data_IF_465225365830
#
_entry.id   IF_465225365830
#
_cell.length_a   1.000
_cell.length_b   1.000
_cell.length_c   1.000
_cell.angle_alpha   90.00
_cell.angle_beta   90.00
_cell.angle_gamma   90.00
#
_symmetry.space_group_name_H-M   'P 1'
#
loop_
_entity.id
_entity.type
_entity.pdbx_description
1 polymer ?
#
# COMPACT_ATOMS: atom_id res chain seq x y z
N UNK A 1 0.66 18.86 -3.41
CA UNK A 1 2.10 17.91 -4.04
C UNK A 1 2.00 17.63 -5.32
N UNK A 2 3.03 16.86 -5.52
CA UNK A 2 2.91 17.09 -7.31
C UNK A 2 4.17 16.06 -7.84
N UNK A 3 3.72 14.65 -8.35
CA UNK A 3 4.38 13.97 -9.13
C UNK A 3 4.43 13.86 -10.36
N UNK A 4 3.93 14.91 -10.85
CA UNK A 4 4.29 14.65 -12.81
C UNK A 4 2.92 13.59 -12.81
N UNK A 5 2.25 12.97 -12.10
CA UNK A 5 1.09 11.90 -12.81
C UNK A 5 0.02 13.14 -13.07
N UNK A 6 -1.32 12.17 -13.85
CA UNK A 6 -2.36 13.21 -14.03
C UNK A 6 -3.09 13.88 -13.11
N UNK A 7 -3.13 13.15 -12.09
CA UNK A 7 -4.17 13.41 -11.05
C UNK A 7 -3.67 14.77 -10.22
N UNK A 8 -2.08 15.21 -9.61
CA UNK A 8 -1.20 15.83 -9.27
C UNK A 8 -1.17 17.52 -10.41
N UNK A 9 -1.38 16.64 -11.62
CA UNK A 9 -0.83 17.56 -12.88
C UNK A 9 -2.59 18.23 -13.20
N UNK A 10 -3.40 17.49 -13.16
CA UNK A 10 -4.78 18.45 -13.12
C UNK A 10 -5.06 19.26 -12.02
N UNK A 11 -4.27 18.66 -10.85
CA UNK A 11 -5.01 19.75 -9.68
C UNK A 11 -3.94 20.84 -9.61
N UNK A 12 -2.85 20.81 -10.30
CA UNK A 12 -1.84 22.10 -10.86
C UNK A 12 -2.38 23.19 -11.94
N UNK A 13 -2.78 22.20 -13.12
CA UNK A 13 -3.26 22.50 -13.83
C UNK A 13 -4.78 23.60 -13.99
N UNK A 14 -5.73 23.42 -12.48
CA UNK A 14 -6.92 24.37 -12.44
C UNK A 14 -6.50 25.26 -11.45
N UNK A 15 -5.63 24.95 -10.27
CA UNK A 15 -5.29 25.85 -9.42
C UNK A 15 -4.20 26.87 -10.12
N UNK A 16 -3.88 26.97 -11.12
CA UNK A 16 -3.06 28.20 -11.51
C UNK A 16 -3.36 28.38 -12.89
N UNK A 17 -5.09 28.12 -13.14
CA UNK A 17 -6.17 29.23 -13.75
C UNK A 17 -6.82 29.66 -13.07
N UNK A 18 -6.94 29.47 -11.28
CA UNK A 18 -7.62 30.36 -10.46
C UNK A 18 -7.15 30.73 -9.84
N UNK A 19 -5.65 30.56 -9.62
CA UNK A 19 -4.64 31.66 -8.63
C UNK A 19 -4.45 32.58 -9.14
N UNK A 20 -4.02 33.92 -8.69
CA UNK A 20 -3.63 35.02 -9.26
C UNK A 20 -1.79 35.02 -9.02
N UNK A 21 -1.62 34.20 -7.67
CA UNK A 21 -0.23 33.93 -7.29
C UNK A 21 0.38 32.62 -8.11
N UNK A 22 1.77 32.32 -8.26
CA UNK A 22 2.34 31.26 -8.68
C UNK A 22 1.66 29.81 -7.62
N UNK A 23 1.20 29.16 -8.23
CA UNK A 23 0.87 27.42 -7.30
C UNK A 23 2.17 27.17 -7.01
N UNK A 24 2.36 27.10 -5.27
CA UNK A 24 3.58 26.42 -4.53
C UNK A 24 3.44 25.06 -4.95
N UNK A 25 4.51 23.97 -5.28
CA UNK A 25 4.09 22.75 -5.68
C UNK A 25 5.30 22.20 -5.05
N UNK A 26 5.17 20.82 -4.68
CA UNK A 26 6.07 20.39 -3.76
C UNK A 26 6.39 18.91 -3.94
N UNK A 27 7.56 18.50 -4.04
CA UNK A 27 7.91 16.71 -4.99
C UNK A 27 9.08 16.09 -4.04
N UNK A 28 8.93 14.99 -3.98
CA UNK A 28 9.56 14.33 -2.89
C UNK A 28 10.93 13.25 -3.94
N UNK A 29 11.82 13.04 -3.74
CA UNK A 29 12.86 12.27 -4.42
C UNK A 29 13.80 11.45 -3.59
N UNK A 30 14.41 10.23 -3.88
CA UNK A 30 14.94 8.96 -3.26
C UNK A 30 16.69 8.96 -3.84
N UNK A 31 17.35 9.68 -3.01
CA UNK A 31 19.11 9.64 -3.47
C UNK A 31 19.41 8.11 -3.34
N UNK A 32 19.20 6.90 -2.47
CA UNK A 32 19.80 6.01 -2.62
C UNK A 32 18.41 4.99 -3.76
N UNK A 33 17.55 5.32 -4.38
CA UNK A 33 16.91 4.72 -5.53
C UNK A 33 16.27 5.67 -6.39
N UNK A 34 17.01 6.37 -7.22
CA UNK A 34 16.43 7.27 -8.31
C UNK A 34 15.39 6.39 -9.29
N UNK A 35 15.12 5.35 -8.92
CA UNK A 35 14.12 4.82 -10.16
C UNK A 35 12.98 4.83 -9.35
N UNK A 36 12.76 5.27 -8.45
CA UNK A 36 11.75 5.73 -7.79
C UNK A 36 11.19 7.46 -8.20
N UNK A 37 12.47 8.14 -8.53
CA UNK A 37 12.08 9.70 -8.64
C UNK A 37 10.85 9.65 -9.66
N UNK A 38 10.41 11.00 -9.41
CA UNK A 38 9.29 11.27 -10.46
C UNK A 38 9.61 13.02 -10.89
N UNK A 39 11.24 13.57 -9.87
CA UNK A 39 11.43 14.72 -9.93
C UNK A 39 11.95 15.45 -11.50
N UNK A 40 12.21 15.10 -12.52
CA UNK A 40 12.14 15.76 -14.49
C UNK A 40 10.59 15.57 -14.42
N UNK A 41 9.81 15.07 -14.70
CA UNK A 41 8.36 15.37 -14.74
C UNK A 41 7.51 16.33 -13.93
N UNK A 42 8.08 16.14 -12.41
CA UNK A 42 7.27 17.18 -11.83
C UNK A 42 8.07 18.80 -12.28
N UNK A 43 9.41 19.18 -12.46
CA UNK A 43 10.02 19.70 -12.66
C UNK A 43 9.08 20.60 -14.26
N UNK A 44 9.35 19.50 -14.99
CA UNK A 44 8.59 19.76 -16.33
C UNK A 44 7.20 20.50 -16.62
N UNK A 45 6.14 19.65 -15.41
CA UNK A 45 4.62 20.22 -15.26
C UNK A 45 5.06 21.49 -14.55
N UNK A 46 5.81 22.09 -13.51
CA UNK A 46 5.77 23.01 -12.76
C UNK A 46 6.49 24.46 -13.78
N UNK A 47 7.74 23.75 -14.77
CA UNK A 47 7.87 24.90 -16.07
C UNK A 47 6.71 25.19 -16.39
N UNK A 48 5.39 24.36 -17.10
CA UNK A 48 4.97 24.71 -17.94
C UNK A 48 4.00 25.00 -17.11
N UNK A 49 3.34 25.21 -16.02
CA UNK A 49 2.43 25.99 -15.25
C UNK A 49 3.18 27.33 -14.69
N UNK A 50 4.21 27.81 -14.63
CA UNK A 50 4.93 28.29 -14.23
C UNK A 50 4.81 28.46 -12.58
N UNK A 51 5.19 27.50 -11.84
CA UNK A 51 4.67 26.83 -10.67
C UNK A 51 5.94 27.70 -9.58
N UNK A 52 5.81 28.53 -8.09
CA UNK A 52 6.70 27.83 -6.88
C UNK A 52 6.92 26.60 -7.12
N UNK A 53 8.20 25.70 -7.48
CA UNK A 53 8.69 24.41 -6.98
C UNK A 53 9.51 24.24 -6.02
N UNK A 54 9.49 23.20 -5.33
CA UNK A 54 10.62 22.74 -4.33
C UNK A 54 10.13 21.43 -4.00
N UNK A 55 11.52 20.86 -3.77
CA UNK A 55 12.06 19.36 -3.75
C UNK A 55 12.96 18.84 -2.54
N UNK A 56 12.08 17.77 -2.29
CA UNK A 56 13.26 17.09 -0.94
C UNK A 56 13.81 15.95 -1.61
N UNK A 57 14.76 15.44 -1.04
CA UNK A 57 15.69 14.41 -1.58
C UNK A 57 15.75 13.81 -0.24
N UNK A 58 15.66 12.03 0.09
CA UNK A 58 15.79 11.69 1.22
C UNK A 58 16.55 10.31 0.93
N UNK A 59 17.25 10.23 1.62
CA UNK A 59 18.19 8.59 2.36
C UNK A 59 17.24 8.13 2.99
N UNK A 60 18.08 6.66 2.75
CA UNK A 60 17.41 5.79 3.62
C UNK A 60 17.29 5.81 5.13
N UNK A 61 18.96 6.79 5.21
CA UNK A 61 18.66 7.34 7.08
C UNK A 61 17.65 8.27 7.12
N UNK A 62 17.29 9.45 6.48
CA UNK A 62 16.19 10.01 6.74
C UNK A 62 15.06 9.01 7.01
N UNK A 63 14.70 8.01 6.29
CA UNK A 63 14.06 7.05 7.10
C UNK A 63 13.93 5.96 8.41
N UNK A 64 15.12 6.08 8.27
CA UNK A 64 15.21 5.28 10.20
C UNK A 64 15.18 6.53 10.96
N UNK A 65 15.42 7.62 10.78
CA UNK A 65 15.40 9.11 11.49
C UNK A 65 14.11 9.50 11.94
N UNK A 66 13.52 9.11 11.00
CA UNK A 66 11.83 9.46 10.85
C UNK A 66 10.69 8.69 11.44
N UNK A 67 11.09 7.42 11.42
CA UNK A 67 10.49 6.28 11.90
C UNK A 67 9.72 6.72 13.46
N UNK A 68 10.26 6.89 14.57
CA UNK A 68 9.87 7.68 16.01
C UNK A 68 8.60 8.29 15.56
N UNK A 69 8.96 9.24 14.53
CA UNK A 69 7.92 10.97 14.43
C UNK A 69 6.67 10.25 13.76
N UNK A 70 6.72 8.66 12.77
CA UNK A 70 5.74 8.59 12.18
C UNK A 70 4.82 7.68 13.39
N UNK A 71 5.87 6.88 13.82
CA UNK A 71 4.74 5.95 14.70
C UNK A 71 3.86 6.66 15.51
N UNK A 72 4.17 8.00 16.59
CA UNK A 72 4.12 8.85 17.47
C UNK A 72 2.60 9.48 16.74
N UNK A 73 3.09 10.32 15.47
CA UNK A 73 1.84 10.64 14.73
C UNK A 73 0.70 10.38 14.28
N UNK A 74 0.79 8.86 14.14
CA UNK A 74 -0.31 7.78 12.93
C UNK A 74 -0.95 7.49 14.15
N UNK A 75 -0.36 7.13 15.30
CA UNK A 75 -1.52 6.82 16.78
C UNK A 75 -1.98 5.10 16.31
N UNK A 76 -1.89 4.88 15.68
CA UNK A 76 -2.29 3.91 14.60
C UNK A 76 -1.60 2.97 14.13
N UNK A 77 -1.39 1.79 13.93
CA UNK A 77 -0.20 0.83 13.16
C UNK A 77 -0.70 0.70 11.57
N UNK A 78 -0.65 2.07 11.09
CA UNK A 78 -0.62 1.89 9.65
C UNK A 78 0.62 1.77 8.76
N UNK A 79 0.66 0.38 7.86
CA UNK A 79 1.52 -0.35 7.32
C UNK A 79 2.00 0.39 6.14
N UNK A 80 1.54 1.55 5.92
CA UNK A 80 1.99 2.25 4.30
C UNK A 80 3.11 2.85 4.39
N UNK A 81 4.15 2.47 3.60
CA UNK A 81 5.60 2.94 3.89
C UNK A 81 5.77 4.93 3.28
N UNK A 82 4.91 4.87 2.47
CA UNK A 82 4.35 6.38 1.73
C UNK A 82 4.62 6.94 2.91
N UNK A 83 4.10 7.02 4.03
CA UNK A 83 4.35 8.04 5.38
C UNK A 83 5.45 8.60 5.35
N UNK A 84 6.63 7.98 4.89
CA UNK A 84 7.80 8.55 5.65
C UNK A 84 8.00 9.33 4.05
N UNK A 85 8.14 9.30 3.01
CA UNK A 85 8.15 10.32 1.94
C UNK A 85 7.08 11.46 2.28
N UNK A 86 5.77 11.21 2.71
CA UNK A 86 4.91 12.26 3.25
C UNK A 86 5.37 13.16 3.83
N UNK A 87 6.03 12.40 4.99
CA UNK A 87 6.29 13.59 5.96
C UNK A 87 7.37 14.69 5.77
N UNK A 88 8.18 14.26 4.81
CA UNK A 88 9.31 15.37 4.28
C UNK A 88 9.19 15.75 3.47
N UNK A 89 8.50 15.67 2.83
CA UNK A 89 7.44 16.89 1.42
C UNK A 89 6.51 17.84 2.46
N UNK A 90 5.81 16.78 3.30
CA UNK A 90 4.92 17.90 4.34
C UNK A 90 5.50 19.21 5.09
N UNK A 91 6.95 18.35 5.55
CA UNK A 91 7.61 19.57 6.39
C UNK A 91 8.26 20.49 5.45
N UNK A 92 8.96 19.83 4.25
CA UNK A 92 9.32 21.18 3.30
C UNK A 92 8.24 22.29 2.54
N UNK A 93 7.08 21.30 2.52
CA UNK A 93 5.83 22.34 2.74
C UNK A 93 5.56 23.39 3.89
N UNK A 94 5.70 23.33 4.78
CA UNK A 94 5.83 23.67 6.15
C UNK A 94 6.68 24.79 6.30
N UNK A 95 8.13 25.00 6.11
CA UNK A 95 9.13 25.34 5.82
C UNK A 95 9.43 26.92 4.91
N UNK A 96 8.40 26.77 3.66
CA UNK A 96 7.75 27.65 2.43
C UNK A 96 6.80 28.36 3.28
N UNK A 97 6.17 28.20 4.34
CA UNK A 97 4.87 28.84 4.91
C UNK A 97 3.82 28.61 4.47
N UNK A 98 3.86 27.01 4.11
CA UNK A 98 2.37 26.74 3.48
C UNK A 98 1.69 26.26 4.55
N UNK A 99 0.19 26.53 4.39
CA UNK A 99 -0.33 25.75 5.44
C UNK A 99 -1.63 24.77 5.03
N UNK A 100 -1.68 24.69 3.76
CA UNK A 100 -2.82 23.79 2.91
C UNK A 100 -2.27 23.43 1.85
N UNK A 101 -2.38 22.38 1.24
CA UNK A 101 -1.96 21.45 0.06
C UNK A 101 -2.78 20.39 -0.36
N UNK A 102 -2.90 20.42 -1.78
CA UNK A 102 -3.73 19.66 -2.65
C UNK A 102 -3.24 18.11 -2.48
N UNK A 103 -3.82 17.31 -2.69
CA UNK A 103 -3.60 15.67 -2.83
C UNK A 103 -4.11 14.99 -4.32
N UNK A 104 -3.63 14.01 -4.65
CA UNK A 104 -4.60 13.57 -5.67
C UNK A 104 -5.07 11.97 -5.56
N UNK A 105 -5.38 11.65 -3.88
CA UNK A 105 -5.86 10.89 -3.75
C UNK A 105 -7.61 10.87 -3.83
N UNK A 106 -8.01 9.87 -3.84
CA UNK A 106 -9.24 9.38 -4.93
C UNK A 106 -9.58 9.17 -6.15
N UNK A 107 -8.68 9.87 -7.06
CA UNK A 107 -8.89 9.54 -8.83
C UNK A 107 -8.34 8.18 -9.01
N UNK A 108 -7.82 7.66 -8.65
CA UNK A 108 -7.11 6.44 -9.34
C UNK A 108 -8.50 5.18 -8.45
N UNK A 109 -9.21 5.30 -7.48
CA UNK A 109 -10.34 4.77 -6.66
C UNK A 109 -11.30 4.92 -7.39
N UNK A 110 -11.85 6.01 -7.84
CA UNK A 110 -13.23 6.48 -8.43
C UNK A 110 -12.96 6.36 -9.91
N UNK A 111 -11.67 6.19 -10.86
CA UNK A 111 -11.41 6.02 -12.26
C UNK A 111 -10.81 4.92 -12.78
N UNK A 112 -10.98 3.94 -11.89
CA UNK A 112 -10.43 2.66 -12.29
C UNK A 112 -8.64 3.31 -12.61
N UNK A 113 -7.78 3.60 -11.64
CA UNK A 113 -6.58 3.79 -11.93
C UNK A 113 -5.31 2.35 -11.85
N UNK A 114 -6.00 2.00 -10.42
CA UNK A 114 -4.89 0.74 -9.98
C UNK A 114 -4.66 -0.54 -11.57
N UNK A 115 -3.43 -1.04 -11.46
CA UNK A 115 -3.67 -2.06 -12.30
C UNK A 115 -3.80 -3.48 -11.73
N UNK A 116 -4.22 -3.33 -10.15
CA UNK A 116 -4.77 -4.52 -9.66
C UNK A 116 -5.97 -4.65 -9.95
N UNK A 117 -7.10 -3.39 -10.33
CA UNK A 117 -8.10 -3.29 -10.69
C UNK A 117 -8.55 -4.30 -12.01
N UNK A 118 -7.42 -3.94 -13.09
CA UNK A 118 -7.45 -4.10 -14.44
C UNK A 118 -7.13 -6.68 -13.88
N UNK A 119 -5.96 -6.19 -12.94
CA UNK A 119 -6.16 -7.78 -12.73
C UNK A 119 -7.20 -8.49 -12.43
N UNK A 120 -7.93 -7.83 -11.26
CA UNK A 120 -8.91 -8.63 -10.55
C UNK A 120 -10.26 -8.44 -11.88
N UNK A 121 -10.80 -7.38 -12.65
CA UNK A 121 -11.37 -7.56 -13.68
C UNK A 121 -11.28 -8.73 -14.94
N UNK A 122 -10.13 -8.69 -15.39
CA UNK A 122 -9.57 -10.00 -16.30
C UNK A 122 -9.69 -11.06 -15.44
N UNK A 123 -9.70 -11.35 -14.33
CA UNK A 123 -9.88 -12.60 -13.43
C UNK A 123 -11.02 -13.21 -13.48
N UNK A 124 -12.01 -11.94 -13.10
CA UNK A 124 -13.31 -12.38 -12.81
C UNK A 124 -13.89 -12.49 -14.50
N UNK A 125 -13.87 -11.90 -15.24
CA UNK A 125 -14.60 -12.25 -16.76
C UNK A 125 -13.76 -13.36 -16.98
N UNK A 126 -12.61 -14.05 -16.99
CA UNK A 126 -12.30 -14.91 -18.27
C UNK A 126 -12.43 -16.22 -17.04
N UNK A 127 -13.12 -16.40 -16.33
CA UNK A 127 -13.54 -17.59 -15.49
C UNK A 127 -14.21 -17.45 -14.03
N UNK A 128 -13.53 -16.18 -13.41
CA UNK A 128 -14.03 -16.63 -11.81
C UNK A 128 -15.65 -16.49 -11.68
N UNK A 129 -16.01 -15.22 -12.51
CA UNK A 129 -17.88 -15.28 -12.64
C UNK A 129 -18.65 -16.78 -12.90
N UNK A 130 -18.53 -17.03 -13.57
CA UNK A 130 -18.29 -18.84 -14.12
C UNK A 130 -18.12 -19.56 -12.61
N UNK A 131 -17.04 -19.97 -12.36
CA UNK A 131 -16.86 -20.87 -11.25
C UNK A 131 -17.80 -20.45 -9.64
N UNK A 132 -17.82 -18.86 -9.50
CA UNK A 132 -18.80 -18.81 -8.58
C UNK A 132 -20.14 -18.95 -8.66
N UNK A 133 -20.78 -18.97 -10.03
CA UNK A 133 -22.19 -19.88 -10.44
C UNK A 133 -22.38 -21.23 -9.93
N UNK A 134 -21.09 -21.63 -9.81
CA UNK A 134 -21.67 -23.32 -9.50
C UNK A 134 -21.69 -23.77 -8.16
N UNK A 135 -22.35 -25.01 -7.50
CA UNK A 135 -22.69 -25.44 -6.70
C UNK A 135 -21.64 -25.46 -5.72
N UNK A 136 -21.91 -25.37 -4.67
CA UNK A 136 -20.56 -25.34 -3.25
C UNK A 136 -19.59 -26.44 -3.29
N UNK A 137 -20.22 -27.84 -3.59
CA UNK A 137 -19.50 -28.93 -4.25
C UNK A 137 -19.11 -29.13 -4.95
N UNK A 138 -19.16 -28.52 -6.17
CA UNK A 138 -18.08 -28.25 -7.32
C UNK A 138 -17.29 -27.32 -7.35
N UNK A 139 -17.29 -26.35 -6.34
CA UNK A 139 -16.21 -25.51 -6.25
C UNK A 139 -15.28 -26.00 -5.33
N UNK A 140 -15.92 -26.53 -4.13
CA UNK A 140 -14.72 -27.38 -3.52
C UNK A 140 -13.93 -28.31 -4.12
N UNK A 141 -14.49 -29.24 -5.13
CA UNK A 141 -13.76 -30.08 -5.81
C UNK A 141 -12.50 -29.66 -6.63
N UNK A 142 -12.93 -28.30 -7.45
CA UNK A 142 -12.24 -27.79 -8.13
C UNK A 142 -10.98 -26.84 -7.67
N UNK A 143 -11.54 -26.41 -6.60
CA UNK A 143 -10.53 -25.73 -5.80
C UNK A 143 -9.58 -26.67 -4.70
N UNK A 144 -10.07 -27.84 -4.39
CA UNK A 144 -8.99 -28.52 -4.08
C UNK A 144 -8.06 -29.62 -4.88
N UNK A 145 -8.43 -29.66 -5.97
CA UNK A 145 -7.75 -30.19 -6.84
C UNK A 145 -6.95 -29.55 -7.61
N UNK A 146 -7.28 -27.98 -7.70
CA UNK A 146 -6.27 -26.81 -7.96
C UNK A 146 -5.31 -26.95 -7.03
N UNK A 147 -5.53 -26.34 -6.02
CA UNK A 147 -4.72 -26.07 -5.28
C UNK A 147 -3.88 -27.83 -4.81
N UNK A 148 -3.89 -28.60 -5.09
CA UNK A 148 -3.00 -30.00 -4.87
C UNK A 148 -2.22 -29.75 -6.36
N UNK A 149 -2.78 -29.97 -7.34
CA UNK A 149 -1.98 -29.86 -8.81
C UNK A 149 -1.08 -28.30 -8.41
N UNK A 150 -1.11 -27.20 -7.96
CA UNK A 150 -0.29 -26.14 -7.72
C UNK A 150 0.47 -26.30 -6.75
N UNK A 151 0.28 -27.21 -5.76
CA UNK A 151 1.41 -27.80 -4.82
C UNK A 151 2.44 -28.72 -5.72
N UNK A 152 1.99 -29.25 -5.96
CA UNK A 152 2.58 -30.94 -7.03
C UNK A 152 3.23 -29.70 -8.27
N UNK A 153 3.28 -28.86 -8.22
CA UNK A 153 4.92 -27.79 -8.93
C UNK A 153 3.78 -27.15 -10.64
N UNK A 154 2.50 -26.99 -10.24
CA UNK A 154 2.27 -26.07 -11.14
C UNK A 154 2.79 -24.77 -10.52
N UNK A 155 2.89 -24.26 -9.65
CA UNK A 155 2.41 -22.55 -8.93
C UNK A 155 4.39 -22.81 -9.62
N UNK A 156 4.96 -23.61 -9.51
CA UNK A 156 6.57 -23.07 -10.30
C UNK A 156 6.41 -22.28 -11.70
N UNK A 157 5.33 -22.94 -12.22
CA UNK A 157 4.53 -22.25 -13.88
C UNK A 157 4.46 -20.68 -14.21
N UNK A 158 3.95 -20.70 -12.32
CA UNK A 158 3.29 -19.52 -12.28
C UNK A 158 3.44 -18.14 -11.13
N UNK A 159 4.64 -18.00 -10.93
CA UNK A 159 5.58 -17.50 -10.26
C UNK A 159 4.91 -16.15 -9.16
N UNK A 160 3.97 -15.58 -10.18
CA UNK A 160 2.97 -14.58 -10.02
C UNK A 160 1.88 -14.93 -9.25
N UNK A 161 1.60 -15.41 -9.45
CA UNK A 161 0.29 -16.59 -8.62
C UNK A 161 0.47 -17.30 -7.43
N UNK A 162 1.90 -17.21 -7.51
CA UNK A 162 2.18 -18.39 -6.33
C UNK A 162 1.54 -17.72 -4.28
N UNK A 163 1.80 -16.45 -4.72
CA UNK A 163 1.92 -16.11 -3.51
C UNK A 163 -0.07 -15.55 -3.10
N UNK A 164 -0.88 -15.59 -3.98
CA UNK A 164 -2.25 -15.87 -4.07
C UNK A 164 -2.89 -16.70 -4.57
N UNK A 165 -2.66 -17.69 -5.09
CA UNK A 165 -3.63 -19.15 -5.63
C UNK A 165 -3.96 -19.80 -4.20
N UNK A 166 -2.98 -19.98 -3.60
CA UNK A 166 -3.86 -20.62 -2.26
C UNK A 166 -5.14 -19.70 -1.52
N UNK A 167 -4.96 -18.77 -1.24
CA UNK A 167 -6.15 -17.90 -0.79
C UNK A 167 -7.66 -17.64 -2.01
N UNK A 168 -6.73 -17.61 -3.13
CA UNK A 168 -8.03 -17.64 -4.59
C UNK A 168 -8.96 -18.74 -4.36
N UNK A 169 -7.94 -20.12 -4.68
CA UNK A 169 -8.59 -21.54 -4.29
C UNK A 169 -9.95 -21.51 -2.93
N UNK A 170 -9.44 -20.65 -1.93
CA UNK A 170 -9.87 -20.74 -0.89
C UNK A 170 -10.67 -20.12 -0.86
N UNK A 171 -11.31 -18.90 -1.68
CA UNK A 171 -12.22 -18.13 -1.68
C UNK A 171 -13.41 -18.52 -2.64
N UNK A 172 -12.75 -18.93 -3.79
CA UNK A 172 -14.15 -20.02 -4.67
C UNK A 172 -14.10 -21.20 -4.21
N UNK A 173 -13.53 -21.73 -3.17
CA UNK A 173 -14.71 -22.79 -2.12
C UNK A 173 -15.51 -22.44 -0.86
N UNK A 174 -15.40 -21.34 -0.61
CA UNK A 174 -16.22 -20.36 0.19
C UNK A 174 -17.28 -20.00 -0.75
N UNK A 175 -17.09 -19.18 -1.62
CA UNK A 175 -18.02 -18.57 -2.65
C UNK A 175 -17.93 -17.12 -2.07
N UNK A 176 -16.53 -16.73 -1.70
CA UNK A 176 -16.49 -15.53 -1.60
C UNK A 176 -16.23 -14.53 -2.18
N UNK A 177 -16.19 -13.05 -2.25
CA UNK A 177 -15.93 -12.32 -3.40
C UNK A 177 -14.30 -12.26 -3.59
N UNK A 178 -14.27 -11.98 -5.04
CA UNK A 178 -12.66 -12.16 -5.81
C UNK A 178 -12.19 -10.81 -5.05
N UNK A 179 -12.32 -9.80 -5.11
CA UNK A 179 -11.49 -8.75 -4.57
C UNK A 179 -11.82 -8.49 -3.37
N UNK A 180 -10.97 -7.93 -2.42
CA UNK A 180 -11.76 -7.56 -1.03
C UNK A 180 -11.11 -6.18 -0.45
N UNK A 181 -10.97 -5.46 -1.27
CA UNK A 181 -9.80 -4.26 -1.15
C UNK A 181 -8.56 -4.15 -1.34
N UNK A 182 -7.89 -3.03 -1.54
CA UNK A 182 -6.11 -3.00 -1.88
C UNK A 182 -5.71 -2.64 -0.49
N UNK A 183 -6.35 -2.66 0.75
CA UNK A 183 -6.16 -2.68 2.01
C UNK A 183 -5.58 -3.57 2.66
N UNK A 184 -5.61 -4.70 2.36
CA UNK A 184 -4.77 -6.12 2.97
C UNK A 184 -4.14 -6.49 2.86
N UNK A 185 -3.24 -6.69 3.98
CA UNK A 185 -1.13 -7.44 4.04
C UNK A 185 -1.52 -8.92 3.82
N UNK A 186 -2.34 -9.31 5.10
CA UNK A 186 -2.39 -10.60 5.28
C UNK A 186 -2.80 -11.26 4.55
N UNK A 187 -3.21 -12.26 4.05
CA UNK A 187 -4.45 -13.33 3.52
C UNK A 187 -4.86 -13.89 4.65
N UNK A 188 -6.06 -14.94 4.25
CA UNK A 188 -6.88 -15.72 5.56
C UNK A 188 -5.41 -16.76 5.37
N UNK A 189 -5.03 -17.59 4.68
CA UNK A 189 -3.78 -17.93 4.59
C UNK A 189 -2.95 -17.91 5.28
N UNK A 190 -1.87 -16.71 4.81
CA UNK A 190 -0.89 -16.10 5.44
C UNK A 190 -1.52 -16.30 6.86
N UNK A 191 -2.52 -15.67 7.25
CA UNK A 191 -2.79 -15.40 8.75
C UNK A 191 -2.92 -17.00 9.42
N UNK A 192 -3.75 -17.84 8.87
CA UNK A 192 -3.33 -19.17 9.44
C UNK A 192 -2.00 -19.46 10.12
N UNK A 193 -0.65 -19.04 9.00
CA UNK A 193 0.74 -19.10 10.13
C UNK A 193 1.09 -18.13 10.70
N UNK A 194 0.67 -17.07 10.37
CA UNK A 194 0.92 -15.78 11.22
C UNK A 194 0.58 -15.73 12.70
N UNK A 195 -0.26 -16.42 13.11
CA UNK A 195 -1.23 -16.22 13.66
C UNK A 195 -0.54 -17.70 14.86
N UNK A 196 -0.29 -17.57 16.45
CA UNK A 196 -0.01 -18.75 16.65
C UNK A 196 -1.13 -19.70 17.24
N UNK A 197 -0.80 -20.92 17.58
CA UNK A 197 -2.04 -21.53 17.64
C UNK A 197 -2.97 -21.29 18.84
N UNK A 198 -2.48 -21.22 19.84
CA UNK A 198 -3.00 -20.57 21.12
C UNK A 198 -3.93 -19.18 20.81
N UNK A 199 -3.59 -18.58 19.93
CA UNK A 199 -4.44 -16.90 19.37
C UNK A 199 -5.32 -17.45 18.63
N UNK A 200 -5.28 -18.37 17.43
CA UNK A 200 -6.44 -19.30 16.71
C UNK A 200 -7.47 -19.49 17.66
N UNK A 201 -6.95 -20.52 18.20
CA UNK A 201 -7.89 -21.32 19.65
C UNK A 201 -8.83 -20.11 20.42
N UNK A 202 -8.25 -19.15 20.75
CA UNK A 202 -8.81 -18.00 21.19
C UNK A 202 -9.84 -17.31 20.92
N UNK A 203 -9.24 -17.02 19.36
CA UNK A 203 -10.28 -15.90 18.73
C UNK A 203 -11.54 -16.80 18.31
N UNK A 204 -11.21 -18.37 17.82
CA UNK A 204 -12.33 -19.13 17.69
C UNK A 204 -13.21 -19.81 18.58
N UNK A 205 -12.95 -19.45 20.04
CA UNK A 205 -13.68 -19.49 21.30
C UNK A 205 -14.57 -18.07 21.09
N UNK A 206 -13.88 -16.76 21.20
CA UNK A 206 -14.65 -15.91 21.08
C UNK A 206 -15.59 -15.60 20.06
N UNK A 207 -15.68 -16.42 19.07
CA UNK A 207 -16.57 -16.79 18.06
C UNK A 207 -17.55 -17.41 17.70
N UNK A 208 -17.66 -18.23 18.94
CA UNK A 208 -18.79 -19.10 18.81
C UNK A 208 -18.61 -20.67 18.24
N UNK A 209 -17.11 -20.70 18.29
CA UNK A 209 -15.99 -21.95 17.63
C UNK A 209 -15.87 -21.51 16.00
N UNK A 210 -16.38 -20.46 15.57
CA UNK A 210 -16.14 -20.13 14.09
C UNK A 210 -14.65 -19.46 14.34
N UNK A 211 -14.34 -19.75 12.90
CA UNK A 211 -13.15 -18.97 12.87
C UNK A 211 -13.35 -17.53 12.29
N UNK A 212 -12.75 -16.26 12.77
CA UNK A 212 -12.71 -15.42 12.86
C UNK A 212 -11.95 -14.95 10.85
N UNK A 213 -12.88 -14.27 9.96
CA UNK A 213 -12.49 -14.00 8.67
C UNK A 213 -12.62 -12.71 8.09
N UNK A 214 -11.67 -11.81 7.93
CA UNK A 214 -11.66 -10.68 7.27
C UNK A 214 -12.67 -10.64 6.58
N UNK A 215 -12.93 -11.38 5.52
CA UNK A 215 -14.44 -11.02 4.64
C UNK A 215 -16.10 -10.74 5.20
N UNK A 216 -15.78 -11.43 6.53
CA UNK A 216 -17.02 -10.83 6.88
C UNK A 216 -16.88 -8.68 6.83
N UNK A 217 -16.38 -8.53 6.68
CA UNK A 217 -16.16 -6.98 6.76
C UNK A 217 -16.36 -6.74 5.69
N UNK A 218 -15.66 -6.91 4.53
CA UNK A 218 -16.23 -7.06 3.03
C UNK A 218 -17.59 -7.71 2.35
N UNK A 219 -17.93 -8.68 3.26
CA UNK A 219 -19.52 -8.98 3.25
C UNK A 219 -20.09 -8.12 3.84
N UNK A 220 -19.78 -7.48 4.62
CA UNK A 220 -20.95 -6.25 5.11
C UNK A 220 -21.19 -5.18 3.67
N UNK A 221 -20.52 -4.67 3.84
CA UNK A 221 -20.01 -3.40 2.94
C UNK A 221 -20.79 -3.70 1.67
N UNK A 222 -20.22 -5.33 0.67
CA UNK A 222 -20.87 -5.44 -0.73
C UNK A 222 -22.23 -5.62 -0.12
N UNK A 223 -22.84 -6.06 0.97
CA UNK A 223 -24.08 -6.26 1.18
C UNK A 223 -24.89 -4.94 1.53
N UNK A 224 -24.57 -3.70 1.76
CA UNK A 224 -24.99 -2.62 1.60
C UNK A 224 -25.05 -2.22 0.41
N UNK A 225 -23.86 -2.40 -0.52
CA UNK A 225 -24.25 -1.94 -2.10
C UNK A 225 -25.11 -2.85 -2.39
N UNK A 226 -25.60 -4.08 -2.45
CA UNK A 226 -25.88 -4.55 -3.70
C UNK A 226 -27.68 -4.62 -2.80
N UNK A 227 -27.81 -4.28 -1.70
CA UNK A 227 -29.30 -3.42 -1.35
C UNK A 227 -29.66 -2.55 -1.89
N UNK A 228 -28.68 -2.00 -2.28
CA UNK A 228 -28.83 -0.31 -2.77
C UNK A 228 -29.50 -0.89 -4.34
N UNK A 229 -28.18 -1.43 -4.86
CA UNK A 229 -27.68 -1.11 -6.70
C UNK A 229 -27.22 -3.05 -6.43
N UNK A 230 -28.85 -3.72 -6.96
CA UNK A 230 -28.50 -4.69 -7.36
C UNK A 230 -27.62 -5.22 -8.64
N UNK A 231 -27.77 -4.15 -9.05
CA UNK A 231 -26.98 -4.73 -10.53
C UNK A 231 -25.85 -4.12 -10.65
N UNK A 232 -25.41 -3.64 -9.88
CA UNK A 232 -23.84 -3.25 -9.91
C UNK A 232 -23.00 -4.09 -10.26
N UNK A 233 -22.05 -3.53 -11.43
CA UNK A 233 -20.65 -4.57 -11.83
C UNK A 233 -19.95 -5.02 -10.92
N UNK A 234 -19.04 -5.59 -11.19
CA UNK A 234 -17.50 -6.09 -10.42
C UNK A 234 -17.01 -4.72 -10.49
N UNK A 235 -16.80 -4.14 -11.51
CA UNK A 235 -15.67 -2.73 -11.45
C UNK A 235 -16.73 -1.77 -10.26
N UNK A 236 -17.75 -1.37 -10.23
CA UNK A 236 -18.46 -0.79 -8.84
C UNK A 236 -18.31 -1.45 -7.68
N UNK A 237 -18.22 -2.61 -7.32
CA UNK A 237 -18.15 -3.39 -6.33
C UNK A 237 -16.25 -3.12 -5.88
N UNK A 238 -15.60 -3.11 -6.94
CA UNK A 238 -14.57 -3.16 -6.31
C UNK A 238 -13.83 -1.61 -5.73
N UNK A 239 -14.56 -0.42 -6.57
CA UNK A 239 -15.06 0.76 -6.47
C UNK A 239 -15.25 0.72 -4.64
N UNK A 240 -16.72 0.72 -5.00
CA UNK A 240 -16.83 0.63 -3.67
C UNK A 240 -16.78 0.00 -2.03
N UNK A 241 -15.95 -1.15 -2.40
CA UNK A 241 -15.03 -1.53 -1.49
C UNK A 241 -14.03 -0.90 -1.39
N UNK A 242 -13.20 -0.55 -2.27
CA UNK A 242 -12.04 0.72 -1.64
C UNK A 242 -12.36 2.04 -1.12
N UNK A 243 -13.62 2.23 -1.26
CA UNK A 243 -14.14 3.78 -0.75
C UNK A 243 -14.80 3.78 0.46
N UNK A 244 -14.68 2.20 0.55
CA UNK A 244 -15.07 2.06 2.27
C UNK A 244 -13.97 1.43 3.35
N UNK A 245 -13.17 0.81 2.17
CA UNK A 245 -12.37 0.31 3.27
C UNK A 245 -10.87 0.69 3.33
N UNK A 246 -9.90 0.51 1.77
CA UNK A 246 -9.13 1.12 1.71
C UNK A 246 -8.66 2.73 2.01
N UNK A 247 -9.63 3.33 1.49
CA UNK A 247 -9.66 5.23 1.14
C UNK A 247 -9.57 5.19 2.70
N UNK A 248 -10.54 4.85 3.58
CA UNK A 248 -10.36 5.82 4.96
C UNK A 248 -9.54 5.38 5.68
N UNK A 249 -9.08 3.82 5.54
CA UNK A 249 -8.34 3.33 6.56
C UNK A 249 -6.88 2.72 6.50
N UNK A 250 -6.31 3.18 5.13
CA UNK A 250 -5.19 3.82 4.70
C UNK A 250 -4.96 5.15 4.42
N UNK A 251 -5.33 5.64 3.22
CA UNK A 251 -5.16 6.24 2.69
C UNK A 251 -5.11 7.58 2.94
N UNK A 252 -6.40 7.77 3.54
CA UNK A 252 -6.67 9.26 4.11
C UNK A 252 -6.46 9.02 5.89
N UNK A 253 -6.09 8.56 6.38
CA UNK A 253 -5.80 8.25 7.72
C UNK A 253 -3.84 8.41 7.52
N UNK A 254 -3.65 7.73 6.21
CA UNK A 254 -2.01 8.04 5.94
C UNK A 254 -1.90 9.69 6.03
N UNK A 255 -2.77 10.40 4.92
CA UNK A 255 -2.49 11.20 4.50
C UNK A 255 -2.78 12.70 5.79
N UNK A 256 -4.02 12.35 6.16
CA UNK A 256 -4.13 13.61 7.18
C UNK A 256 -3.31 13.36 8.24
N UNK A 257 -3.38 12.32 8.84
CA UNK A 257 -2.14 12.27 10.38
C UNK A 257 -0.62 12.35 9.53
N UNK A 258 0.12 12.45 8.82
CA UNK A 258 1.40 12.74 8.49
C UNK A 258 1.57 13.95 7.99
N UNK A 259 0.47 14.23 7.77
CA UNK A 259 0.59 15.49 6.75
C UNK A 259 0.55 16.96 8.22
N UNK A 260 -0.70 16.24 9.30
CA UNK A 260 -0.59 17.25 10.34
C UNK A 260 0.71 16.83 11.56
N UNK A 261 1.52 15.82 11.24
CA UNK A 261 2.64 16.29 11.78
C UNK A 261 3.29 17.05 11.91
N UNK A 262 2.87 17.83 10.67
CA UNK A 262 3.79 19.11 9.98
C UNK A 262 3.13 20.15 9.41
N UNK A 263 1.97 20.06 10.86
CA UNK A 263 0.97 21.22 10.79
C UNK A 263 0.30 21.57 9.00
N UNK A 264 0.22 20.76 8.14
CA UNK A 264 -0.08 21.40 6.88
C UNK A 264 -1.57 20.58 6.88
N UNK A 265 -2.84 21.25 6.71
CA UNK A 265 -4.26 20.62 5.96
C UNK A 265 -3.79 20.37 4.80
N UNK A 266 -4.06 18.68 4.63
CA UNK A 266 -4.11 18.06 3.34
C UNK A 266 -5.60 18.34 2.93
N UNK A 267 -5.87 18.40 1.75
CA UNK A 267 -7.22 18.21 0.96
C UNK A 267 -7.19 17.55 -0.53
N UNK A 268 -8.43 17.04 -0.56
CA UNK A 268 -8.56 15.75 -1.51
C UNK A 268 -9.71 16.33 -2.67
N UNK A 269 -9.27 17.14 -3.19
CA UNK A 269 -10.49 17.13 -4.22
C UNK A 269 -11.09 16.64 -5.45
N UNK A 270 -10.75 15.42 -5.94
CA UNK A 270 -11.01 14.01 -5.99
C UNK A 270 -12.05 13.49 -5.31
N UNK A 271 -12.12 13.84 -3.91
CA UNK A 271 -13.12 13.54 -2.80
C UNK A 271 -14.29 13.88 -2.78
N UNK A 272 -14.39 15.49 -3.30
CA UNK A 272 -15.81 16.06 -3.15
C UNK A 272 -16.97 15.43 -3.76
N UNK A 273 -17.80 15.24 -2.04
CA UNK A 273 -18.78 14.25 -2.41
C UNK A 273 -19.83 14.37 -3.64
N UNK A 274 -19.93 15.74 -3.90
CA UNK A 274 -20.32 15.35 -5.43
C UNK A 274 -20.07 14.90 -6.75
N UNK A 275 -18.52 15.05 -6.66
CA UNK A 275 -17.54 14.39 -7.77
C UNK A 275 -17.96 13.40 -7.64
N UNK A 276 -17.95 12.37 -6.17
CA UNK A 276 -17.93 10.65 -5.95
C UNK A 276 -19.23 10.24 -6.15
N UNK A 277 -20.95 11.26 -5.97
CA UNK A 277 -21.57 10.79 -6.39
C UNK A 277 -21.53 10.69 -7.82
N UNK A 278 -21.16 11.73 -8.63
CA UNK A 278 -21.09 11.90 -10.34
C UNK A 278 -20.45 10.42 -10.71
N UNK A 279 -19.17 10.32 -9.87
CA UNK A 279 -18.23 9.52 -10.42
C UNK A 279 -18.97 7.83 -10.59
N UNK A 280 -19.38 7.74 -9.04
CA UNK A 280 -20.37 6.25 -8.95
C UNK A 280 -21.39 6.19 -9.58
N UNK A 281 -21.70 7.15 -10.75
CA UNK A 281 -22.85 7.07 -11.73
C UNK A 281 -22.55 6.72 -12.76
N UNK A 282 -20.56 6.50 -12.60
CA UNK A 282 -20.18 7.14 -14.53
C UNK A 282 -20.32 5.04 -15.31
N UNK A 283 -20.86 4.82 -16.23
CA UNK A 283 -20.71 3.46 -16.77
C UNK A 283 -19.22 2.53 -16.48
N UNK A 284 -18.81 1.56 -16.01
CA UNK A 284 -17.96 0.94 -15.80
C UNK A 284 -16.88 0.92 -17.18
N UNK A 285 -17.70 1.28 -18.62
CA UNK A 285 -16.74 0.98 -19.72
C UNK A 285 -16.39 2.49 -19.80
N UNK A 286 -17.04 3.36 -19.10
CA UNK A 286 -16.06 4.70 -19.65
C UNK A 286 -15.11 4.96 -18.36
N UNK A 287 -14.72 4.31 -17.25
CA UNK A 287 -13.74 4.24 -16.52
C UNK A 287 -12.41 3.20 -17.02
N UNK A 288 -13.00 2.34 -17.70
CA UNK A 288 -12.32 1.48 -18.06
C UNK A 288 -12.35 1.15 -19.40
N UNK A 289 -12.00 1.09 -20.67
CA UNK A 289 -11.80 1.01 -21.92
C UNK A 289 -10.69 0.64 -22.86
N UNK A 290 -10.86 -0.51 -23.55
CA UNK A 290 -9.62 -0.51 -24.80
C UNK A 290 -8.22 -0.95 -24.10
N UNK A 291 -8.10 -1.25 -22.80
CA UNK A 291 -6.99 -1.13 -21.86
C UNK A 291 -6.73 0.05 -21.32
N UNK A 292 -7.35 1.23 -21.59
CA UNK A 292 -6.94 2.47 -21.28
C UNK A 292 -7.72 2.76 -19.56
N UNK A 293 -6.87 2.62 -18.25
CA UNK A 293 -7.65 3.31 -17.24
C UNK A 293 -7.57 4.39 -17.24
N UNK A 294 -8.62 5.06 -16.10
CA UNK A 294 -8.95 6.58 -16.01
C UNK A 294 -9.45 7.23 -17.56
N UNK A 295 -10.31 6.06 -18.24
CA UNK A 295 -10.58 6.81 -19.84
C UNK A 295 -10.73 8.39 -20.05
N UNK A 296 -12.58 8.04 -18.99
CA UNK A 296 -13.17 9.28 -19.13
C UNK A 296 -12.66 10.63 -18.34
N UNK A 297 -11.80 10.59 -17.03
CA UNK A 297 -10.45 11.49 -16.84
C UNK A 297 -9.79 11.90 -17.66
N UNK A 298 -9.07 10.79 -18.97
CA UNK A 298 -8.23 11.28 -19.83
C UNK A 298 -8.39 12.47 -20.82
N UNK A 299 -10.71 11.70 -21.22
CA UNK A 299 -10.94 12.80 -21.64
C UNK A 299 -11.31 14.02 -21.40
N UNK A 300 -11.30 14.06 -20.24
CA UNK A 300 -12.21 15.30 -19.95
C UNK A 300 -10.75 16.16 -19.27
N UNK A 301 -9.59 15.61 -19.66
CA UNK A 301 -8.24 16.67 -19.09
C UNK A 301 -7.69 16.61 -20.33
N UNK A 302 -8.11 15.97 -21.88
CA UNK A 302 -7.11 16.20 -23.21
C UNK A 302 -7.57 17.69 -23.35
N UNK A 303 -6.50 18.88 -23.69
CA UNK A 303 -6.40 20.45 -23.73
C UNK A 303 -6.31 20.90 -22.95
N UNK A 304 -6.73 20.20 -21.36
CA UNK A 304 -6.14 21.24 -20.17
C UNK A 304 -5.08 20.77 -19.91
N UNK A 305 -4.32 19.28 -20.24
CA UNK A 305 -2.93 19.03 -19.34
C UNK A 305 -2.20 19.00 -20.59
N UNK A 306 -0.72 18.86 -20.12
CA UNK A 306 0.06 18.47 -21.32
C UNK A 306 -0.37 16.98 -21.94
N UNK A 307 -0.01 16.76 -23.26
CA UNK A 307 -0.28 15.27 -24.09
C UNK A 307 0.56 14.36 -23.56
N UNK A 308 1.81 14.85 -22.83
CA UNK A 308 2.78 14.32 -22.89
C UNK A 308 2.39 13.06 -21.30
N UNK A 309 1.88 13.94 -19.98
CA UNK A 309 1.42 13.35 -19.42
C UNK A 309 0.47 12.55 -19.31
N UNK A 310 -0.81 13.23 -20.44
CA UNK A 310 -1.77 11.97 -20.45
C UNK A 310 -0.97 10.85 -21.34
N UNK A 311 -0.14 10.48 -21.83
CA UNK A 311 0.73 9.62 -22.95
C UNK A 311 1.45 8.71 -22.01
N UNK A 312 1.77 9.42 -20.48
CA UNK A 312 2.53 8.78 -19.81
C UNK A 312 1.95 7.17 -19.51
N UNK A 313 2.96 6.49 -18.79
CA UNK A 313 2.75 5.44 -18.00
C UNK A 313 2.03 5.87 -16.82
N UNK A 314 1.47 5.29 -16.19
CA UNK A 314 1.24 5.60 -14.76
C UNK A 314 2.23 5.35 -13.63
N UNK A 315 3.28 5.82 -13.61
CA UNK A 315 3.75 5.19 -11.81
C UNK A 315 3.18 5.85 -10.44
N UNK A 316 3.16 4.67 -9.72
CA UNK A 316 2.23 5.04 -8.51
C UNK A 316 3.68 5.73 -7.59
N UNK A 317 2.89 6.77 -6.74
CA UNK A 317 3.56 7.34 -5.45
C UNK A 317 3.99 6.13 -4.53
N UNK A 318 5.35 5.74 -4.43
CA UNK A 318 5.94 4.12 -3.67
C UNK A 318 7.12 5.04 -2.95
N UNK A 319 6.59 4.00 -1.63
CA UNK A 319 8.93 4.10 -1.09
C UNK A 319 9.38 2.62 -1.96
N UNK A 320 10.29 2.53 -1.84
CA UNK A 320 11.37 1.72 -2.37
C UNK A 320 11.39 0.66 -0.82
N UNK A 321 10.43 -0.20 -0.21
CA UNK A 321 10.54 -0.68 0.67
C UNK A 321 11.45 -1.71 0.64
N UNK A 322 11.35 -2.37 -0.65
CA UNK A 322 11.68 -3.74 -0.45
C UNK A 322 13.80 -3.61 -0.80
N UNK A 323 14.28 -2.51 -1.22
CA UNK A 323 15.82 -2.00 -1.09
C UNK A 323 16.27 -1.85 -0.10
N UNK A 324 14.91 -0.99 0.95
CA UNK A 324 15.20 -0.78 1.99
C UNK A 324 15.51 -1.94 2.92
N UNK A 325 14.85 -2.99 2.67
CA UNK A 325 14.44 -3.73 3.82
C UNK A 325 15.50 -4.74 3.65
N UNK A 326 16.18 -5.03 2.38
CA UNK A 326 17.64 -5.65 2.07
C UNK A 326 18.76 -4.99 2.01
N UNK A 327 18.77 -4.18 2.82
CA UNK A 327 20.03 -2.77 3.07
C UNK A 327 20.23 -2.60 4.65
N UNK A 328 20.38 -1.43 5.09
CA UNK A 328 20.11 -0.88 6.75
C UNK A 328 18.89 -1.20 7.49
N UNK A 329 17.48 -1.37 6.96
CA UNK A 329 16.59 -2.03 7.65
C UNK A 329 16.37 -3.07 8.36
N UNK A 330 16.69 -4.11 7.12
CA UNK A 330 17.16 -5.46 7.59
C UNK A 330 17.76 -5.63 8.96
N UNK A 331 18.81 -5.12 9.71
CA UNK A 331 19.36 -5.39 10.59
C UNK A 331 18.51 -4.97 11.74
N UNK A 332 17.79 -3.73 11.81
CA UNK A 332 16.41 -2.92 12.80
C UNK A 332 15.48 -4.32 12.77
N UNK A 333 15.09 -4.85 11.66
CA UNK A 333 13.36 -5.60 12.06
C UNK A 333 14.58 -6.68 12.46
N UNK A 334 15.49 -7.79 13.10
CA UNK A 334 15.13 -8.83 13.37
C UNK A 334 15.39 -7.91 15.08
N UNK A 335 16.53 -7.05 15.04
CA UNK A 335 16.05 -6.76 16.78
C UNK A 335 14.37 -6.41 17.30
N UNK A 336 13.88 -5.28 16.12
CA UNK A 336 12.44 -4.89 16.55
C UNK A 336 11.95 -6.08 16.49
N UNK A 337 11.48 -6.64 15.45
CA UNK A 337 10.23 -7.96 15.95
C UNK A 337 10.31 -8.83 16.88
N UNK A 338 11.66 -9.20 17.31
CA UNK A 338 12.17 -10.20 18.15
C UNK A 338 12.39 -10.10 19.34
N UNK A 339 12.81 -8.32 19.54
CA UNK A 339 12.92 -7.98 21.29
C UNK A 339 11.23 -7.17 21.81
N UNK A 340 10.97 -6.59 21.06
CA UNK A 340 9.34 -6.07 21.46
C UNK A 340 9.00 -6.76 22.07
N UNK A 341 7.87 -5.85 22.65
CA UNK A 341 7.10 -6.57 24.09
C UNK A 341 5.91 -7.12 23.89
N UNK A 342 5.72 -7.03 22.28
CA UNK A 342 4.42 -8.02 21.37
C UNK A 342 5.26 -9.34 21.22
N UNK A 343 5.90 -9.80 21.24
CA UNK A 343 6.42 -11.02 21.58
C UNK A 343 6.32 -11.65 22.33
N UNK A 344 5.88 -11.25 23.74
CA UNK A 344 5.47 -11.62 25.01
C UNK A 344 4.23 -12.09 24.91
N UNK A 345 3.43 -11.33 24.44
CA UNK A 345 1.64 -11.57 24.08
C UNK A 345 1.59 -12.72 23.44
N UNK A 346 2.60 -13.78 22.76
CA UNK A 346 2.28 -14.64 22.06
C UNK A 346 1.24 -14.81 21.19
N UNK A 347 1.31 -13.55 20.68
CA UNK A 347 -0.28 -13.28 19.10
C UNK A 347 0.46 -14.58 17.90
N UNK A 348 1.85 -14.35 17.70
CA UNK A 348 1.91 -14.78 16.37
C UNK A 348 2.79 -15.81 16.70
N UNK A 349 3.22 -16.83 15.71
CA UNK A 349 4.19 -17.73 15.30
C UNK A 349 5.74 -17.02 14.79
N UNK A 350 6.18 -17.08 15.76
CA UNK A 350 7.55 -16.24 15.57
C UNK A 350 8.45 -17.25 15.10
N UNK A 351 8.43 -18.72 14.82
CA UNK A 351 9.42 -19.20 13.70
C UNK A 351 8.59 -18.93 12.11
N UNK A 352 7.57 -18.44 11.97
CA UNK A 352 6.96 -18.54 11.00
C UNK A 352 7.29 -16.96 10.38
N UNK A 353 7.73 -15.62 11.26
CA UNK A 353 8.10 -14.77 11.16
C UNK A 353 9.87 -14.77 10.91
N UNK A 354 10.40 -15.89 11.43
CA UNK A 354 11.58 -15.70 11.28
C UNK A 354 12.04 -16.44 9.76
N UNK A 355 11.09 -17.51 9.47
CA UNK A 355 11.61 -17.97 8.15
C UNK A 355 11.05 -16.82 6.78
N UNK A 356 9.98 -15.90 7.40
CA UNK A 356 9.71 -14.85 6.03
C UNK A 356 10.91 -13.67 5.98
N UNK A 357 11.42 -13.77 7.35
CA UNK A 357 12.77 -12.84 7.65
C UNK A 357 14.26 -13.47 6.40
N UNK A 358 14.09 -14.32 6.65
CA UNK A 358 15.27 -15.03 6.37
C UNK A 358 15.11 -15.32 4.01
N UNK A 359 13.81 -15.59 4.04
CA UNK A 359 13.63 -15.78 2.95
C UNK A 359 13.74 -14.90 2.18
N UNK A 360 13.23 -13.11 2.80
CA UNK A 360 13.59 -11.73 2.34
C UNK A 360 14.89 -10.98 2.08
N UNK A 361 16.16 -11.81 3.26
CA UNK A 361 17.75 -11.87 3.40
C UNK A 361 17.94 -12.31 2.09
N UNK A 362 17.40 -13.15 1.70
CA UNK A 362 18.16 -14.18 0.79
C UNK A 362 17.73 -13.65 -0.69
N UNK A 363 16.88 -13.08 -0.24
CA UNK A 363 16.23 -12.50 -1.96
C UNK A 363 15.32 -13.68 -2.91
N UNK A 364 14.87 -14.70 -1.57
CA UNK A 364 14.45 -16.00 -2.41
C UNK A 364 12.63 -15.32 -3.16
N UNK A 365 12.07 -14.80 -1.61
CA UNK A 365 10.83 -13.95 -1.99
C UNK A 365 10.87 -12.44 -1.47
N UNK A 366 9.94 -12.02 -2.27
CA UNK A 366 10.18 -10.28 -1.51
C UNK A 366 8.92 -10.26 -0.60
N UNK A 367 9.17 -10.24 0.37
CA UNK A 367 8.04 -9.99 1.84
C UNK A 367 8.42 -8.95 2.48
N UNK A 368 8.79 -7.95 2.09
CA UNK A 368 9.31 -6.54 2.53
C UNK A 368 7.96 -5.82 3.08
N UNK A 369 7.19 -5.82 2.69
CA UNK A 369 5.46 -5.12 3.00
C UNK A 369 5.00 -5.88 4.53
N UNK A 370 5.36 -7.28 4.26
CA UNK A 370 4.70 -8.07 5.33
C UNK A 370 5.67 -7.88 6.47
N UNK A 371 6.68 -7.51 6.68
CA UNK A 371 7.86 -7.27 7.38
C UNK A 371 7.75 -5.84 7.77
N UNK A 372 7.43 -4.67 6.55
CA UNK A 372 6.75 -3.42 6.95
C UNK A 372 5.55 -3.57 7.93
N UNK A 373 4.51 -3.97 7.70
CA UNK A 373 3.74 -4.21 8.69
C UNK A 373 3.74 -4.79 9.97
N UNK A 374 4.32 -5.72 10.36
CA UNK A 374 5.06 -6.37 11.54
C UNK A 374 5.82 -5.31 11.98
N UNK A 375 6.36 -4.78 11.50
CA UNK A 375 7.82 -3.67 12.14
C UNK A 375 6.86 -2.14 12.82
N UNK A 376 5.96 -1.69 12.01
CA UNK A 376 5.17 -0.80 12.29
C UNK A 376 4.15 -1.44 13.73
N UNK A 377 3.98 -2.47 13.43
CA UNK A 377 2.63 -2.84 14.53
C UNK A 377 3.86 -3.01 15.78
N UNK A 378 4.94 -4.03 15.80
CA UNK A 378 5.73 -3.57 16.57
C UNK A 378 6.16 -2.04 17.58
N UNK A 379 6.76 -1.76 16.80
CA UNK A 379 6.90 -0.18 16.83
C UNK A 379 5.76 0.72 17.75
N UNK A 380 4.75 0.41 16.93
CA UNK A 380 3.60 1.13 17.41
C UNK A 380 3.20 0.45 19.05
N UNK A 381 3.05 -0.79 18.98
CA UNK A 381 2.55 -1.81 20.51
C UNK A 381 3.73 -1.06 21.44
N UNK A 382 5.17 -1.43 21.16
CA UNK A 382 5.79 -0.90 22.12
C UNK A 382 5.81 0.59 22.64
N UNK A 383 5.56 1.44 21.92
CA UNK A 383 5.22 3.20 22.16
C UNK A 383 3.91 3.32 22.73
N UNK A 384 2.83 2.91 22.16
CA UNK A 384 1.68 3.59 22.32
C UNK A 384 0.60 2.12 23.66
N UNK A 385 0.99 0.94 23.70
CA UNK A 385 0.53 0.09 24.63
C UNK A 385 1.46 -0.04 25.80
N UNK A 386 2.78 -0.15 25.65
CA UNK A 386 3.71 -0.31 26.52
C UNK A 386 4.09 0.76 27.13
N UNK A 387 4.74 2.20 26.60
CA UNK A 387 5.15 3.41 27.14
C UNK A 387 6.50 3.80 26.62
N UNK A 388 6.87 2.84 26.11
CA UNK A 388 8.26 2.84 26.06
C UNK A 388 8.49 4.10 25.24
N UNK A 389 9.56 4.88 25.29
CA UNK A 389 9.66 6.16 24.62
C UNK A 389 10.37 5.72 23.12
N UNK A 390 9.74 6.63 22.40
CA UNK A 390 9.91 5.85 20.72
C UNK A 390 11.38 6.59 20.36
N UNK A 391 11.97 7.26 21.42
CA UNK A 391 13.59 8.15 21.17
C UNK A 391 14.40 6.98 21.65
N UNK A 392 14.13 6.01 22.54
CA UNK A 392 15.67 5.07 23.19
C UNK A 392 16.09 4.62 22.14
N UNK A 393 14.88 3.54 21.30
CA UNK A 393 15.52 2.53 19.70
C UNK A 393 16.38 3.57 19.06
N UNK A 394 16.11 4.55 18.34
CA UNK A 394 16.57 5.48 17.47
C UNK A 394 18.09 5.70 17.81
N UNK A 395 18.90 5.45 19.24
CA UNK A 395 20.49 6.02 19.64
C UNK A 395 20.76 4.55 19.40
N UNK A 396 20.02 3.57 20.30
CA UNK A 396 20.41 1.60 20.40
C UNK A 396 20.68 0.99 18.83
N UNK A 397 19.56 1.34 17.98
CA UNK A 397 19.28 1.03 16.42
C UNK A 397 20.35 1.34 15.74
N UNK A 398 21.27 2.60 15.77
CA UNK A 398 22.22 3.41 15.15
C UNK A 398 23.56 3.04 15.55
N UNK A 399 23.67 2.42 16.68
CA UNK A 399 24.83 1.62 17.20
C UNK A 399 24.83 0.07 16.79
N UNK A 400 23.65 -0.41 17.17
CA UNK A 400 23.51 -1.73 16.62
C UNK A 400 23.49 -2.53 14.78
N UNK A 401 23.16 -1.02 14.06
CA UNK A 401 23.59 -1.14 12.81
C UNK A 401 24.31 -0.63 12.04
N UNK A 402 25.40 0.13 13.02
CA UNK A 402 26.58 0.44 12.47
C UNK A 402 27.40 -0.85 12.80
N UNK A 403 27.37 -1.18 14.02
CA UNK A 403 28.00 -2.92 14.17
C UNK A 403 27.61 -3.80 12.98
N UNK A 404 26.23 -4.25 12.79
CA UNK A 404 26.06 -5.08 11.64
C UNK A 404 26.74 -4.13 9.95
N UNK A 405 26.75 -3.36 10.31
CA UNK A 405 27.02 -2.64 8.36
C UNK A 405 29.12 -3.61 8.60
N UNK A 406 29.43 -2.78 9.69
CA UNK A 406 30.87 -3.03 9.76
C UNK A 406 30.93 -4.05 9.76
N UNK A 407 30.36 -5.40 10.18
CA UNK A 407 30.51 -6.87 10.16
C UNK A 407 30.34 -7.26 8.62
N UNK A 408 29.62 -6.95 8.01
CA UNK A 408 29.30 -7.09 6.47
C UNK A 408 30.28 -6.49 5.52
N UNK A 409 30.47 -5.45 5.76
CA UNK A 409 31.72 -4.47 5.29
C UNK A 409 32.81 -5.71 4.96
N UNK A 410 33.03 -6.50 6.34
CA UNK A 410 34.58 -7.11 6.93
C UNK A 410 34.46 -8.61 5.82
N UNK A 411 33.23 -8.84 5.97
CA UNK A 411 32.71 -10.23 5.26
C UNK A 411 32.93 -9.73 3.87
N UNK A 412 32.23 -8.78 3.43
CA UNK A 412 32.60 -8.44 1.63
C UNK A 412 34.22 -8.55 0.98
N UNK A 413 35.30 -8.21 2.04
CA UNK A 413 36.42 -7.76 1.72
C UNK A 413 36.59 -8.80 1.94
N UNK A 414 36.75 -10.40 2.82
CA UNK A 414 37.09 -11.52 2.66
C UNK A 414 36.97 -12.45 1.80
N UNK A 415 36.19 -12.04 0.59
CA UNK A 415 35.15 -12.85 -0.45
C UNK A 415 36.36 -12.91 -2.13
N UNK A 416 37.56 -11.43 -1.67
CA UNK A 416 37.65 -11.21 -3.29
C UNK A 416 39.52 -11.47 -2.91
N UNK A 417 39.84 -12.41 -1.98
CA UNK A 417 41.35 -13.08 -2.23
C UNK A 417 41.55 -14.49 -2.34
N UNK A 418 41.01 -15.34 -3.47
CA UNK A 418 41.18 -16.83 -3.78
C UNK A 418 40.83 -16.51 -4.64
N UNK A 419 41.20 -16.23 -6.56
CA UNK A 419 41.77 -16.97 -7.62
C UNK A 419 42.80 -16.23 -8.09
#
# INVERSE_FOLDING_TARGET
FLSGGIDSTANVALMSRMMSEPVKTFTVGFRDNPVYNELDEARQVAREYGTDHHEVIISQQDLLDSLPEIIFHQDEPNADPVCVPLLHVSKLAKETGTTVVQVGEGSDELFCGYRDYVSYLNLYNRGWRQLTGLPHFIRKAISATGLGAFQLGAGQLFPKARKMAPDLFRRLAQGEELFWSGAFVFDEVYKSHLFSAATLERLAARNSGRRLSSYSVVQSDLERLLAARPEADQLQRMIYLDLKLRLPELLLMRVDKVTMAASIEARVPFLDHKLVEFAMNIPSGLKYRNGQKKYILHRALQGHIPDWVLKRKKKGFGAPINEWMLQRLGGMIDHELFNSSLRGRQLFDYGFIRQIVEQQRRGQVNNSFFLWALLNLSLWYDHWIEGQPSLSWASGARAAVDEENARLQLAGQGGSRLV
#
